data_IF_652752776532
#
_entry.id   IF_652752776532
#
_cell.length_a   1.000
_cell.length_b   1.000
_cell.length_c   1.000
_cell.angle_alpha   90.00
_cell.angle_beta   90.00
_cell.angle_gamma   90.00
#
_symmetry.space_group_name_H-M   'P 1'
#
loop_
_entity.id
_entity.type
_entity.pdbx_description
1 polymer ?
#
# COMPACT_ATOMS: atom_id res chain seq x y z
N UNK A 1 25.01 -5.60 -4.02
CA UNK A 1 23.99 -6.62 -5.35
C UNK A 1 22.83 -7.11 -4.95
N UNK A 2 21.92 -6.34 -5.42
CA UNK A 2 20.50 -6.98 -4.96
C UNK A 2 20.62 -8.56 -5.38
N UNK A 3 19.69 -9.39 -4.89
CA UNK A 3 19.60 -10.63 -5.16
C UNK A 3 18.12 -10.88 -4.85
N UNK A 4 17.14 -9.94 -3.93
CA UNK A 4 15.55 -10.39 -3.70
C UNK A 4 15.00 -8.57 -3.89
N UNK A 5 13.49 -8.93 -3.87
CA UNK A 5 12.70 -7.54 -3.54
C UNK A 5 11.88 -7.95 -2.25
N UNK A 6 11.73 -6.97 -1.57
CA UNK A 6 10.56 -6.95 -0.96
C UNK A 6 9.38 -5.36 -1.07
N UNK A 7 8.57 -5.96 -1.49
CA UNK A 7 7.35 -4.76 -1.90
C UNK A 7 6.61 -4.22 -0.94
N UNK A 8 5.52 -3.31 -0.48
CA UNK A 8 4.97 -2.89 0.11
C UNK A 8 3.57 -3.21 -0.89
N UNK A 9 2.34 -3.01 -0.29
CA UNK A 9 1.04 -2.85 -0.94
C UNK A 9 0.27 -1.76 -1.22
N UNK A 10 -0.01 -1.34 -0.24
CA UNK A 10 -1.03 -0.25 0.23
C UNK A 10 -0.17 1.34 -0.34
N UNK A 11 -0.41 1.75 -1.22
CA UNK A 11 0.27 2.81 -1.63
C UNK A 11 1.30 2.70 -2.94
N UNK A 12 1.94 1.99 -2.96
CA UNK A 12 3.08 1.46 -3.93
C UNK A 12 2.52 0.32 -5.05
N UNK A 13 1.43 -0.72 -4.78
CA UNK A 13 1.23 -1.61 -6.12
C UNK A 13 0.07 -0.87 -6.51
N UNK A 14 -0.50 -0.92 -5.42
CA UNK A 14 -2.47 -0.30 -5.83
C UNK A 14 -2.48 0.82 -5.88
N UNK A 15 -1.80 2.21 -5.39
CA UNK A 15 -2.21 3.07 -5.61
C UNK A 15 -0.87 4.33 -7.03
N UNK A 16 0.15 3.62 -7.06
CA UNK A 16 1.08 4.26 -8.04
C UNK A 16 1.98 5.26 -7.29
N UNK A 17 2.69 4.73 -5.86
CA UNK A 17 2.96 5.66 -5.09
C UNK A 17 2.27 6.79 -4.40
N UNK A 18 1.08 7.11 -4.38
CA UNK A 18 -0.06 8.02 -3.58
C UNK A 18 -0.53 7.39 -2.70
N UNK A 19 -0.27 7.99 -1.24
CA UNK A 19 -0.88 7.84 -0.56
C UNK A 19 -2.44 7.84 -0.34
N UNK A 20 -2.85 6.76 0.64
CA UNK A 20 -4.04 6.71 0.33
C UNK A 20 -5.50 7.54 0.41
N UNK A 21 -5.21 8.10 1.80
CA UNK A 21 -5.60 9.65 2.22
C UNK A 21 -5.82 10.47 0.58
N UNK A 22 -4.68 10.84 -0.11
CA UNK A 22 -4.97 11.58 -1.17
C UNK A 22 -5.86 10.99 -2.32
N UNK A 23 -5.49 9.95 -2.95
CA UNK A 23 -6.31 8.75 -3.51
C UNK A 23 -8.00 9.07 -3.40
N UNK A 24 -8.15 8.99 -1.71
CA UNK A 24 -9.68 9.04 -1.65
C UNK A 24 -10.09 10.37 -1.55
N UNK A 25 -9.15 11.24 -1.10
CA UNK A 25 -9.73 13.26 -0.91
C UNK A 25 -10.06 13.89 -2.69
N UNK A 26 -9.22 12.93 -3.77
CA UNK A 26 -9.36 13.25 -5.02
C UNK A 26 -10.60 12.93 -5.40
N UNK A 27 -10.92 11.43 -5.18
CA UNK A 27 -12.20 10.73 -5.45
C UNK A 27 -13.24 12.11 -5.02
N UNK A 28 -13.34 12.16 -3.92
CA UNK A 28 -14.67 13.07 -3.01
C UNK A 28 -14.54 14.36 -3.58
N UNK A 29 -13.37 15.15 -3.96
CA UNK A 29 -13.30 16.15 -4.87
C UNK A 29 -13.90 15.97 -6.53
N UNK A 30 -14.01 14.99 -6.83
CA UNK A 30 -14.65 14.63 -8.38
C UNK A 30 -15.94 14.26 -8.19
N UNK A 31 -16.11 13.69 -6.82
CA UNK A 31 -17.63 13.15 -6.87
C UNK A 31 -18.56 14.57 -5.64
N UNK A 32 -17.63 15.43 -5.82
CA UNK A 32 -18.74 16.60 -4.84
C UNK A 32 -19.06 16.38 -3.86
N UNK A 33 -18.40 15.66 -2.75
CA UNK A 33 -18.78 15.16 -1.82
C UNK A 33 -19.11 16.31 -0.40
N UNK A 34 -18.30 17.59 -0.93
CA UNK A 34 -18.45 18.71 -0.21
C UNK A 34 -18.39 19.27 1.02
N UNK A 35 -17.27 18.55 2.03
CA UNK A 35 -17.07 18.00 2.95
C UNK A 35 -15.13 18.89 2.71
N UNK A 36 -14.88 19.53 4.02
CA UNK A 36 -13.57 20.50 4.02
C UNK A 36 -12.61 19.29 4.36
N UNK A 37 -11.18 19.57 3.38
CA UNK A 37 -9.79 18.53 3.89
C UNK A 37 -9.94 18.08 5.24
N UNK A 38 -9.79 19.05 6.10
CA UNK A 38 -9.90 19.10 7.72
C UNK A 38 -10.84 17.87 7.92
N UNK A 39 -12.21 18.18 7.54
CA UNK A 39 -12.88 16.91 8.46
C UNK A 39 -12.74 15.56 7.75
N UNK A 40 -12.70 15.62 6.35
CA UNK A 40 -12.00 14.67 5.61
C UNK A 40 -11.04 14.12 6.39
N UNK A 41 -10.21 14.78 6.43
CA UNK A 41 -8.75 13.82 7.32
C UNK A 41 -8.92 13.09 8.77
N UNK A 42 -9.80 13.98 9.44
CA UNK A 42 -10.40 13.34 10.81
C UNK A 42 -10.99 11.78 10.17
N UNK A 43 -11.92 12.20 9.30
CA UNK A 43 -12.58 10.95 8.54
C UNK A 43 -11.69 9.74 8.44
N UNK A 44 -11.22 10.05 7.76
CA UNK A 44 -9.96 8.96 7.26
C UNK A 44 -9.19 8.05 8.33
N UNK A 45 -8.67 9.50 9.41
CA UNK A 45 -7.58 8.89 10.43
C UNK A 45 -9.27 7.77 11.23
N UNK A 46 -10.33 8.31 11.84
CA UNK A 46 -11.31 7.29 12.38
C UNK A 46 -11.29 5.97 11.50
N UNK A 47 -11.51 5.95 10.20
CA UNK A 47 -11.70 4.95 9.70
C UNK A 47 -10.92 3.89 9.01
N UNK A 48 -9.42 4.20 9.72
CA UNK A 48 -8.30 3.51 9.43
C UNK A 48 -7.99 2.96 10.93
N UNK A 49 -8.29 3.72 11.86
CA UNK A 49 -8.29 2.95 13.41
C UNK A 49 -9.22 1.93 13.26
N UNK A 50 -10.49 2.43 13.53
CA UNK A 50 -11.41 1.58 13.40
C UNK A 50 -11.05 0.20 12.92
N UNK A 51 -11.08 0.09 11.48
CA UNK A 51 -10.58 -1.19 10.73
C UNK A 51 -9.49 -2.06 11.90
N UNK A 52 -8.27 -1.08 11.84
CA UNK A 52 -6.80 -1.53 12.52
C UNK A 52 -7.24 -2.14 14.06
N UNK A 53 -8.64 -1.87 14.87
CA UNK A 53 -8.91 -2.01 16.17
C UNK A 53 -9.93 -3.30 16.07
N UNK A 54 -10.64 -3.17 14.97
CA UNK A 54 -11.98 -3.92 15.14
C UNK A 54 -11.72 -4.63 14.13
N UNK A 55 -12.40 -6.27 14.26
CA UNK A 55 -12.13 -7.36 13.03
C UNK A 55 -13.50 -6.96 12.26
N UNK A 56 -13.66 -6.06 11.65
CA UNK A 56 -14.29 -5.81 10.68
C UNK A 56 -14.30 -6.36 9.11
N UNK A 57 -13.14 -6.52 8.71
CA UNK A 57 -12.74 -7.30 7.37
C UNK A 57 -12.17 -8.32 7.87
N UNK A 58 -12.82 -9.39 7.22
CA UNK A 58 -12.68 -10.94 7.46
C UNK A 58 -11.75 -11.11 6.62
N UNK A 59 -10.94 -12.31 6.85
CA UNK A 59 -10.09 -12.98 5.59
C UNK A 59 -10.64 -13.27 4.14
N UNK A 60 -11.57 -13.85 4.14
CA UNK A 60 -11.88 -13.59 2.75
C UNK A 60 -12.63 -12.63 1.93
N UNK A 61 -13.02 -11.42 2.78
CA UNK A 61 -13.16 -9.99 2.26
C UNK A 61 -11.99 -9.60 1.08
N UNK A 62 -12.77 -9.49 -0.18
CA UNK A 62 -12.43 -8.83 -1.46
C UNK A 62 -11.58 -7.53 -1.04
N UNK A 63 -10.32 -6.52 -2.44
CA UNK A 63 -10.45 -5.34 -1.85
C UNK A 63 -11.50 -4.33 -1.76
N UNK A 64 -12.48 -4.44 -2.54
CA UNK A 64 -13.92 -4.22 -3.28
C UNK A 64 -14.61 -4.22 -1.59
N UNK A 65 -14.84 -5.13 -0.54
CA UNK A 65 -15.49 -5.28 0.49
C UNK A 65 -14.79 -4.34 1.31
N UNK A 66 -13.08 -4.43 1.28
CA UNK A 66 -12.62 -3.72 2.38
C UNK A 66 -12.48 -1.88 2.36
N UNK A 67 -12.44 -1.67 0.89
CA UNK A 67 -12.66 -0.10 0.56
C UNK A 67 -14.23 0.14 0.64
N UNK A 68 -15.28 -0.97 0.08
CA UNK A 68 -16.73 -0.58 0.87
C UNK A 68 -16.62 -0.68 3.03
N UNK A 69 -16.43 -1.44 3.59
CA UNK A 69 -15.87 -1.04 4.63
C UNK A 69 -15.53 0.22 5.28
N UNK A 70 -14.47 0.52 4.62
CA UNK A 70 -13.91 1.70 4.65
C UNK A 70 -14.48 3.28 4.10
N UNK A 71 -15.23 3.21 3.13
CA UNK A 71 -15.71 4.48 2.65
C UNK A 71 -16.74 4.83 3.88
N UNK A 72 -17.53 3.66 3.87
CA UNK A 72 -18.78 3.65 4.88
C UNK A 72 -18.34 3.90 6.02
N UNK A 73 -17.32 3.88 6.47
CA UNK A 73 -17.16 4.76 7.99
C UNK A 73 -16.57 5.83 7.82
N UNK A 74 -16.14 6.47 6.53
CA UNK A 74 -15.86 7.86 6.77
C UNK A 74 -16.99 8.78 6.10
N UNK A 75 -17.91 8.10 5.40
CA UNK A 75 -19.41 8.58 4.85
C UNK A 75 -19.92 8.79 6.11
N UNK A 76 -20.39 8.17 6.82
CA UNK A 76 -21.16 7.78 8.26
C UNK A 76 -20.58 8.70 9.13
N UNK A 77 -19.78 8.94 9.53
CA UNK A 77 -18.20 9.83 10.33
C UNK A 77 -18.70 11.40 10.19
N UNK A 78 -18.87 11.47 8.55
CA UNK A 78 -19.28 12.47 8.04
C UNK A 78 -20.79 13.40 8.25
N UNK A 79 -21.39 12.47 8.83
CA UNK A 79 -22.81 12.32 8.47
C UNK A 79 -23.56 13.24 6.99
N UNK A 80 -22.83 12.46 5.74
CA UNK A 80 -22.61 12.75 4.39
C UNK A 80 -22.66 10.98 3.79
N UNK A 81 -23.45 10.42 4.23
CA UNK A 81 -23.34 9.31 3.19
C UNK A 81 -25.08 8.97 2.71
N UNK A 82 -24.75 9.26 1.22
CA UNK A 82 -26.11 8.84 0.76
C UNK A 82 -25.60 7.40 -0.61
N UNK A 83 -26.81 6.60 -1.08
CA UNK A 83 -26.09 5.08 -1.58
C UNK A 83 -25.62 5.39 -2.60
N UNK A 84 -25.81 6.75 -3.43
CA UNK A 84 -25.77 6.92 -5.11
C UNK A 84 -24.25 7.52 -4.71
N UNK A 85 -23.97 8.22 -4.05
CA UNK A 85 -22.68 8.99 -3.33
C UNK A 85 -21.57 7.92 -3.19
N UNK A 86 -21.79 7.11 -2.22
CA UNK A 86 -21.67 5.49 -2.17
C UNK A 86 -20.40 4.78 -3.10
N UNK A 87 -21.64 4.18 -3.56
CA UNK A 87 -21.55 3.45 -4.99
C UNK A 87 -20.80 4.11 -5.83
N UNK A 88 -20.93 5.27 -6.14
CA UNK A 88 -20.09 6.13 -7.25
C UNK A 88 -18.40 6.30 -7.09
N UNK A 89 -18.65 6.50 -5.21
CA UNK A 89 -16.88 6.38 -4.79
C UNK A 89 -16.18 5.54 -5.05
N UNK A 90 -17.28 4.29 -4.96
CA UNK A 90 -16.02 2.75 -4.86
C UNK A 90 -15.87 2.51 -6.08
N UNK A 91 -16.52 2.70 -6.91
CA UNK A 91 -17.05 2.35 -8.19
C UNK A 91 -15.50 3.09 -8.46
N UNK A 92 -15.50 4.36 -8.74
CA UNK A 92 -14.20 5.53 -8.90
C UNK A 92 -12.83 4.71 -8.60
N UNK A 93 -13.03 4.45 -6.94
CA UNK A 93 -11.65 4.00 -6.50
C UNK A 93 -11.21 2.38 -6.67
N UNK A 94 -12.42 1.88 -7.27
CA UNK A 94 -12.03 0.21 -7.33
C UNK A 94 -11.28 0.57 -8.88
N UNK A 95 -11.95 0.88 -9.85
CA UNK A 95 -11.88 1.12 -10.98
C UNK A 95 -10.19 1.38 -11.20
N UNK A 96 -9.78 2.50 -10.40
CA UNK A 96 -8.22 3.29 -10.52
C UNK A 96 -7.61 2.38 -9.86
N UNK A 97 -7.73 1.22 -8.93
CA UNK A 97 -6.73 0.61 -8.04
C UNK A 97 -6.45 -0.77 -8.85
N UNK A 98 -7.85 -0.75 -9.62
CA UNK A 98 -7.93 -2.11 -10.44
C UNK A 98 -6.54 -1.76 -11.93
N UNK A 99 -6.74 -0.98 -12.48
CA UNK A 99 -5.75 -0.71 -13.03
C UNK A 99 -4.55 -0.17 -13.01
N UNK A 100 -4.40 0.54 -11.73
CA UNK A 100 -2.57 0.34 -11.09
C UNK A 100 -1.97 -1.01 -10.82
N UNK A 101 -2.95 -1.74 -10.25
CA UNK A 101 -2.55 -3.13 -9.89
C UNK A 101 -2.39 -3.87 -10.85
N UNK A 102 -2.96 -3.84 -12.25
CA UNK A 102 -2.17 -4.29 -13.59
C UNK A 102 -1.24 -4.04 -13.88
N UNK A 103 -0.95 -2.83 -14.01
CA UNK A 103 0.35 -2.13 -14.32
C UNK A 103 1.47 -2.44 -13.21
N UNK A 104 1.26 -2.63 -11.89
CA UNK A 104 2.33 -3.31 -11.57
C UNK A 104 2.66 -4.70 -11.42
N UNK A 105 1.66 -5.24 -11.77
CA UNK A 105 1.66 -6.42 -12.49
C UNK A 105 2.46 -6.71 -13.94
N UNK A 106 2.54 -6.24 -14.61
CA UNK A 106 3.45 -6.19 -15.44
C UNK A 106 4.48 -6.54 -15.36
N UNK A 107 5.46 -4.85 -14.31
CA UNK A 107 5.99 -5.26 -13.63
C UNK A 107 7.32 -6.02 -12.97
N UNK A 108 5.92 -6.54 -12.00
CA UNK A 108 6.11 -7.90 -11.03
C UNK A 108 6.46 -8.99 -11.95
N UNK A 109 6.08 -9.30 -13.00
CA UNK A 109 5.77 -10.40 -13.54
C UNK A 109 7.47 -10.44 -14.52
N UNK A 110 8.11 -9.21 -14.77
CA UNK A 110 9.24 -8.85 -15.40
C UNK A 110 9.94 -9.18 -14.42
N UNK A 111 10.35 -9.19 -13.07
CA UNK A 111 11.09 -9.25 -11.91
C UNK A 111 11.36 -10.19 -11.94
N UNK A 112 10.36 -11.22 -11.88
CA UNK A 112 10.00 -11.92 -11.03
C UNK A 112 10.96 -13.45 -11.55
N UNK A 113 11.45 -13.20 -13.20
CA UNK A 113 12.33 -14.09 -14.12
C UNK A 113 13.55 -14.45 -13.29
N UNK A 114 14.29 -13.04 -12.67
CA UNK A 114 15.44 -12.64 -12.12
C UNK A 114 15.69 -12.49 -10.74
N UNK A 115 14.27 -12.38 -10.22
CA UNK A 115 14.61 -12.19 -8.14
C UNK A 115 13.25 -12.54 -8.02
N UNK A 116 13.58 -13.56 -6.78
CA UNK A 116 12.77 -13.89 -6.19
C UNK A 116 11.99 -12.50 -5.15
N UNK A 117 10.92 -12.21 -4.85
CA UNK A 117 9.95 -11.37 -4.36
C UNK A 117 9.22 -11.82 -2.96
N UNK A 118 9.16 -10.89 -2.30
CA UNK A 118 8.19 -11.30 -0.62
C UNK A 118 7.49 -9.62 -0.64
N UNK A 119 6.18 -9.48 -0.33
CA UNK A 119 5.57 -8.67 -0.14
C UNK A 119 5.43 -8.25 1.54
N UNK A 120 6.05 -7.02 1.83
CA UNK A 120 5.51 -6.77 3.57
C UNK A 120 4.66 -5.50 3.53
N UNK A 121 3.16 -5.94 4.42
CA UNK A 121 2.19 -5.40 4.21
C UNK A 121 1.61 -4.66 5.53
N UNK A 122 1.61 -3.35 5.85
CA UNK A 122 -0.03 -3.00 7.17
C UNK A 122 -0.94 -3.27 6.11
N UNK A 123 -2.19 -4.48 6.71
CA UNK A 123 -2.59 -4.71 6.38
C UNK A 123 -3.66 -5.51 7.13
N UNK A 124 -5.03 -6.33 6.85
CA UNK A 124 -6.36 -6.19 7.91
C UNK A 124 -5.86 -7.91 8.02
N UNK A 125 -5.67 -8.71 7.04
CA UNK A 125 -5.29 -10.50 7.37
C UNK A 125 -6.43 -11.05 6.39
N UNK A 126 -6.32 -9.97 5.20
CA UNK A 126 -7.29 -10.45 4.27
C UNK A 126 -6.57 -9.88 2.64
N UNK A 127 -4.96 -10.03 3.01
CA UNK A 127 -3.75 -9.53 1.66
C UNK A 127 -4.24 -10.35 0.91
N UNK A 128 -4.06 -11.92 1.19
CA UNK A 128 -3.83 -12.90 0.27
C UNK A 128 -5.24 -13.01 -0.86
N UNK A 129 -6.40 -12.53 -0.19
CA UNK A 129 -7.42 -12.49 -0.88
C UNK A 129 -7.42 -11.35 -1.89
N UNK A 130 -7.49 -10.45 -1.63
CA UNK A 130 -6.78 -9.08 -2.51
C UNK A 130 -5.66 -9.54 -3.42
N UNK A 131 -4.79 -9.91 -3.45
CA UNK A 131 -3.83 -10.35 -4.39
C UNK A 131 -4.41 -11.19 -5.53
N UNK A 132 -5.07 -12.34 -5.05
CA UNK A 132 -6.23 -13.14 -5.62
C UNK A 132 -7.06 -12.31 -6.15
N UNK A 133 -7.78 -11.44 -6.19
CA UNK A 133 -8.57 -10.89 -6.75
C UNK A 133 -8.00 -10.49 -8.13
N UNK A 134 -6.86 -9.19 -7.90
CA UNK A 134 -6.23 -8.61 -8.95
C UNK A 134 -5.06 -9.66 -9.96
N UNK A 135 -4.91 -10.68 -9.82
CA UNK A 135 -4.24 -11.80 -10.49
C UNK A 135 -2.47 -11.29 -9.90
N UNK A 136 -2.53 -10.86 -8.65
CA UNK A 136 -1.34 -11.12 -7.93
C UNK A 136 -1.18 -12.31 -7.50
N UNK A 137 -1.27 -13.52 -7.21
CA UNK A 137 -1.62 -14.66 -6.11
C UNK A 137 -0.27 -15.44 -7.38
N UNK A 138 0.51 -16.14 -6.12
CA UNK A 138 1.79 -16.74 -6.30
C UNK A 138 3.08 -15.76 -7.20
N UNK A 139 2.53 -14.67 -7.20
CA UNK A 139 3.99 -13.84 -7.36
C UNK A 139 4.95 -13.44 -6.34
N UNK A 140 4.51 -13.33 -5.20
CA UNK A 140 5.27 -13.27 -4.28
C UNK A 140 5.70 -14.79 -4.08
N UNK A 141 7.24 -15.06 -3.06
CA UNK A 141 7.27 -16.33 -2.58
C UNK A 141 6.67 -16.31 -0.98
N UNK A 142 6.66 -15.56 -0.52
CA UNK A 142 6.13 -15.11 0.90
C UNK A 142 5.29 -13.70 0.96
N UNK A 143 4.44 -13.48 2.08
CA UNK A 143 3.92 -12.73 2.31
C UNK A 143 3.98 -12.55 3.86
N UNK A 144 4.44 -11.49 3.82
CA UNK A 144 4.33 -10.75 5.52
C UNK A 144 3.52 -9.74 5.77
N UNK A 145 2.19 -10.00 6.80
CA UNK A 145 1.45 -9.34 6.69
C UNK A 145 1.14 -8.84 8.08
N UNK A 146 1.02 -7.60 8.36
CA UNK A 146 1.57 -6.77 10.01
C UNK A 146 0.06 -7.71 10.59
N UNK A 147 -0.81 -7.81 10.07
CA UNK A 147 -2.08 -8.73 10.87
C UNK A 147 -2.25 -9.98 11.36
N UNK A 148 -0.97 -10.68 10.49
CA UNK A 148 -0.52 -12.10 10.91
C UNK A 148 0.64 -12.19 11.99
N UNK A 149 1.41 -11.75 11.33
CA UNK A 149 2.88 -11.31 12.66
C UNK A 149 2.95 -10.72 13.34
N UNK A 150 1.77 -10.09 13.81
CA UNK A 150 1.69 -9.30 14.95
C UNK A 150 2.90 -8.25 15.03
N UNK A 151 3.45 -7.81 14.41
CA UNK A 151 4.68 -6.81 14.01
C UNK A 151 3.97 -5.94 12.67
N UNK A 152 4.28 -4.64 12.76
CA UNK A 152 3.81 -3.66 11.86
C UNK A 152 4.65 -2.60 11.51
N UNK A 153 4.98 -1.92 10.70
CA UNK A 153 5.46 -0.44 9.91
C UNK A 153 4.90 0.51 10.77
N UNK A 154 5.87 1.14 11.50
CA UNK A 154 7.22 1.51 11.33
C UNK A 154 8.28 0.38 11.68
N UNK A 155 7.95 -0.60 12.76
CA UNK A 155 8.75 -1.38 13.13
C UNK A 155 9.85 -2.27 11.97
N UNK A 156 11.36 -1.69 12.45
CA UNK A 156 11.91 -2.37 11.29
C UNK A 156 11.88 -4.25 11.21
N UNK A 157 11.43 -4.43 12.18
CA UNK A 157 11.27 -6.10 12.63
C UNK A 157 10.82 -6.61 11.70
N UNK A 158 9.32 -5.97 10.55
CA UNK A 158 8.84 -6.60 9.67
C UNK A 158 9.40 -6.66 8.84
N UNK A 159 10.42 -6.00 8.27
CA UNK A 159 11.72 -5.77 6.90
C UNK A 159 12.38 -7.50 7.37
N UNK A 160 12.55 -7.34 8.89
CA UNK A 160 13.28 -8.27 9.12
C UNK A 160 12.73 -9.87 8.77
N UNK A 161 11.92 -9.99 8.80
CA UNK A 161 11.22 -11.03 8.73
C UNK A 161 10.67 -10.94 7.01
N UNK A 162 10.66 -9.85 6.53
CA UNK A 162 10.97 -10.21 4.93
C UNK A 162 12.02 -10.44 4.56
N UNK A 163 13.01 -10.06 5.13
CA UNK A 163 15.15 -10.40 4.43
C UNK A 163 14.93 -12.08 4.86
N UNK A 164 14.48 -12.88 5.92
CA UNK A 164 14.42 -14.01 6.16
C UNK A 164 13.85 -14.99 5.48
N UNK A 165 12.48 -14.26 5.14
CA UNK A 165 11.88 -15.32 3.90
C UNK A 165 12.44 -14.97 2.76
N UNK A 166 13.33 -14.28 2.28
CA UNK A 166 14.02 -14.16 1.04
C UNK A 166 15.42 -15.62 1.41
N UNK A 167 15.94 -15.66 2.60
CA UNK A 167 17.37 -16.33 2.88
C UNK A 167 18.22 -15.49 1.95
N UNK A 168 18.23 -14.12 2.27
CA UNK A 168 19.42 -13.25 2.02
C UNK A 168 19.97 -12.47 2.60
N UNK A 169 20.70 -12.22 2.87
CA UNK A 169 21.56 -11.17 3.65
C UNK A 169 21.17 -9.65 3.69
N UNK A 170 20.12 -8.93 4.72
CA UNK A 170 19.67 -7.27 4.63
C UNK A 170 20.39 -6.81 3.23
N UNK A 171 21.66 -6.68 2.96
CA UNK A 171 22.15 -5.71 2.21
C UNK A 171 22.41 -6.50 0.84
N UNK A 172 21.57 -7.18 0.19
CA UNK A 172 21.68 -8.14 -0.61
C UNK A 172 19.78 -8.15 -0.84
N UNK A 173 18.92 -7.23 -0.29
CA UNK A 173 17.68 -6.63 -0.48
C UNK A 173 17.14 -5.61 -0.36
N UNK A 174 16.61 -5.49 -1.61
CA UNK A 174 16.30 -3.99 -1.88
C UNK A 174 14.55 -4.12 -1.70
N UNK A 175 13.91 -2.98 -0.74
CA UNK A 175 12.60 -3.14 -0.53
C UNK A 175 12.47 -1.70 -1.13
N UNK A 176 11.27 -2.23 -1.89
CA UNK A 176 10.48 -0.92 -2.81
C UNK A 176 8.83 -0.16 -1.76
N UNK A 177 8.69 0.70 -1.51
CA UNK A 177 7.37 1.24 -1.05
C UNK A 177 7.41 3.08 -1.11
N UNK A 178 6.23 3.56 -0.99
CA UNK A 178 5.79 4.80 -1.08
C UNK A 178 6.74 5.47 -0.18
N UNK A 179 6.15 5.30 1.43
CA UNK A 179 6.07 5.93 2.48
C UNK A 179 7.40 5.88 3.16
N UNK A 180 7.91 7.14 3.35
CA UNK A 180 9.64 7.44 3.86
C UNK A 180 9.48 7.12 5.07
N UNK A 181 8.64 6.90 6.31
CA UNK A 181 8.26 7.08 7.57
C UNK A 181 8.17 5.12 7.77
N UNK A 182 7.18 4.75 6.81
CA UNK A 182 6.81 3.10 6.85
C UNK A 182 7.76 2.23 6.36
N UNK A 183 8.46 2.69 5.05
CA UNK A 183 8.79 1.83 4.43
C UNK A 183 10.88 1.99 4.06
N UNK A 184 10.68 3.75 4.11
CA UNK A 184 12.26 3.26 3.88
C UNK A 184 13.01 3.40 4.87
N UNK A 185 12.67 4.60 6.19
CA UNK A 185 13.39 4.49 7.12
C UNK A 185 13.96 3.22 7.95
N UNK A 186 12.20 2.76 7.85
CA UNK A 186 12.97 1.20 8.61
C UNK A 186 13.10 0.07 7.91
N UNK A 187 13.35 0.12 6.42
CA UNK A 187 14.15 -0.76 5.87
C UNK A 187 15.49 -0.62 5.91
N UNK A 188 15.72 0.46 5.73
CA UNK A 188 17.07 0.92 5.99
C UNK A 188 17.69 0.59 7.41
N UNK A 189 16.70 1.04 8.45
CA UNK A 189 17.16 -0.16 9.90
C UNK A 189 17.31 -1.15 10.00
N UNK A 190 16.47 -2.15 8.97
CA UNK A 190 16.52 -3.45 8.98
C UNK A 190 18.03 -3.81 8.08
N UNK A 191 19.01 -2.66 7.43
CA UNK A 191 20.23 -3.04 6.83
C UNK A 191 19.38 -3.32 5.44
N UNK A 192 18.56 -2.97 4.85
CA UNK A 192 17.82 -3.07 3.17
C UNK A 192 18.33 -1.62 2.76
N UNK A 193 19.01 -2.37 1.06
CA UNK A 193 18.58 -1.02 0.17
C UNK A 193 17.03 -0.90 -0.13
N UNK A 194 17.24 0.57 -0.18
CA UNK A 194 15.25 1.13 -0.60
C UNK A 194 15.70 1.88 -1.63
N UNK A 195 14.07 1.70 -2.27
CA UNK A 195 13.85 2.08 -3.59
C UNK A 195 12.30 3.20 -2.68
N UNK A 196 12.46 4.71 -3.04
CA UNK A 196 11.11 4.93 -2.79
C UNK A 196 10.55 5.18 -4.13
N UNK A 197 9.40 4.75 -4.27
CA UNK A 197 8.45 5.23 -4.81
C UNK A 197 7.67 6.32 -4.75
N UNK A 198 7.91 7.57 -5.02
CA UNK A 198 7.92 8.82 -4.87
C UNK A 198 6.40 8.97 -5.32
N UNK A 199 5.13 9.48 -4.92
CA UNK A 199 3.96 10.08 -5.46
C UNK A 199 3.39 11.24 -4.82
N UNK A 200 2.45 11.52 -4.62
CA UNK A 200 1.65 12.46 -3.52
C UNK A 200 1.26 11.46 -2.00
N UNK A 201 2.26 12.85 -1.38
CA UNK A 201 2.44 12.10 0.06
C UNK A 201 0.86 12.40 1.05
N UNK A 202 0.86 12.03 2.40
CA UNK A 202 -0.20 12.14 3.01
C UNK A 202 -0.40 13.77 3.68
N UNK A 203 0.23 14.45 3.42
CA UNK A 203 1.02 15.84 4.06
C UNK A 203 1.99 16.62 2.50
N UNK A 204 1.88 18.07 2.74
CA UNK A 204 2.75 18.57 1.38
C UNK A 204 4.15 19.14 2.08
N UNK A 205 4.52 18.94 3.47
CA UNK A 205 5.93 18.54 4.07
C UNK A 205 7.05 18.02 2.84
N UNK A 206 8.10 19.19 3.07
CA UNK A 206 8.91 18.53 2.56
C UNK A 206 9.48 17.29 2.95
N UNK A 207 10.37 16.13 2.24
CA UNK A 207 10.78 15.20 2.30
C UNK A 207 11.91 14.80 1.62
N UNK A 208 13.39 14.74 2.90
CA UNK A 208 14.47 14.51 2.51
C UNK A 208 14.80 13.30 1.78
N UNK A 209 15.09 13.04 0.30
CA UNK A 209 14.80 12.18 -0.60
C UNK A 209 16.40 11.45 -1.28
N UNK A 210 17.10 12.22 -0.11
CA UNK A 210 18.91 11.10 0.31
C UNK A 210 18.63 10.06 1.44
N UNK A 211 16.94 10.28 2.35
CA UNK A 211 17.06 9.04 2.78
C UNK A 211 16.69 7.81 1.82
N UNK A 212 16.10 7.78 0.82
CA UNK A 212 16.32 6.46 -0.03
C UNK A 212 17.78 6.36 -1.16
N UNK A 213 18.06 4.90 -1.25
CA UNK A 213 19.48 5.03 -2.09
C UNK A 213 18.83 5.23 -3.57
N UNK A 214 17.41 5.07 -4.01
CA UNK A 214 16.86 5.26 -5.31
C UNK A 214 15.57 5.63 -4.48
N UNK A 215 15.10 7.17 -5.77
CA UNK A 215 13.82 7.53 -6.37
C UNK A 215 13.35 7.16 -7.26
N UNK A 216 12.05 6.85 -7.79
CA UNK A 216 11.24 6.57 -8.92
C UNK A 216 10.16 6.92 -8.55
N UNK A 217 9.73 7.50 -10.08
CA UNK A 217 8.01 7.57 -9.75
C UNK A 217 7.46 6.66 -10.90
N UNK A 218 8.18 5.49 -11.66
CA UNK A 218 7.19 4.77 -11.91
C UNK A 218 7.73 3.29 -11.36
N UNK A 219 6.84 1.74 -11.11
CA UNK A 219 7.96 1.19 -11.53
C UNK A 219 8.21 0.42 -12.56
N UNK A 220 8.13 0.82 -13.56
CA UNK A 220 8.96 0.33 -14.96
C UNK A 220 10.73 0.76 -14.87
N UNK A 221 10.63 1.81 -13.97
CA UNK A 221 12.23 2.57 -14.18
C UNK A 221 13.16 0.84 -13.13
N UNK A 222 11.96 0.02 -12.62
CA UNK A 222 12.89 -1.19 -11.86
C UNK A 222 13.40 -2.07 -12.97
N UNK A 223 12.45 -1.91 -13.74
CA UNK A 223 12.93 -3.18 -15.23
C UNK A 223 13.48 -2.11 -16.20
N UNK A 224 13.72 -1.11 -16.46
CA UNK A 224 14.81 -0.21 -17.42
C UNK A 224 16.01 -0.84 -17.04
N UNK A 225 16.74 -0.91 -17.89
CA UNK A 225 17.99 -1.36 -18.21
C UNK A 225 18.35 -0.26 -19.21
#
# INVERSE_FOLDING_TARGET
MTKGYIFDYGGTLDTGGQHWGKVIWHAYERHGVGVSEAAYREAYVYGERTLAKNPIVKPDFTFRDTLSAKLKLQLDYLANYSEERFEALLDDLYQGVRAETQRSREVLLQLRRDYPMVLVSNFYGNISTVLREFGLDGIFSQIVESAVVGVRKPDPRIFTLGVEALGFRPEEVTVVGDSMDKDILPARAAGCHTVWFKGEGWTDAPVDERQADRVITSLKELVAV
#
